data_IF_414014792821
#
_entry.id   IF_414014792821
#
_cell.length_a   1.000
_cell.length_b   1.000
_cell.length_c   1.000
_cell.angle_alpha   90.00
_cell.angle_beta   90.00
_cell.angle_gamma   90.00
#
_symmetry.space_group_name_H-M   'P 1'
#
loop_
_entity.id
_entity.type
_entity.pdbx_description
1 polymer ?
#
# COMPACT_ATOMS: atom_id res chain seq x y z
N UNK A 1 -15.75 15.59 -4.57
CA UNK A 1 -15.98 17.11 -4.66
C UNK A 1 -16.31 17.15 -6.58
N UNK A 2 -17.85 17.35 -6.76
CA UNK A 2 -18.35 17.56 -8.02
C UNK A 2 -17.59 19.26 -8.37
N UNK A 3 -16.87 18.90 -9.77
CA UNK A 3 -16.94 20.43 -10.29
C UNK A 3 -17.78 20.08 -11.63
N UNK A 4 -18.08 21.72 -11.88
CA UNK A 4 -18.82 22.09 -12.85
C UNK A 4 -18.34 22.45 -14.04
N UNK A 5 -18.51 22.17 -15.33
CA UNK A 5 -18.05 22.30 -16.64
C UNK A 5 -18.93 22.55 -17.39
N UNK A 6 -18.61 23.74 -18.99
CA UNK A 6 -19.44 23.66 -19.95
C UNK A 6 -19.01 22.64 -21.10
N UNK A 7 -20.43 21.83 -21.23
CA UNK A 7 -20.19 21.30 -22.93
C UNK A 7 -19.81 22.17 -23.82
N UNK A 8 -18.73 21.50 -24.84
CA UNK A 8 -18.49 22.98 -25.66
C UNK A 8 -19.62 22.29 -26.87
N UNK A 9 -20.39 21.81 -26.53
CA UNK A 9 -21.09 21.25 -27.69
C UNK A 9 -22.43 21.75 -28.16
N UNK A 10 -23.19 21.53 -26.32
CA UNK A 10 -24.61 22.04 -25.95
C UNK A 10 -24.61 23.15 -24.98
N UNK A 11 -23.50 23.58 -24.29
CA UNK A 11 -23.37 24.89 -23.74
C UNK A 11 -24.11 23.76 -22.41
N UNK A 12 -24.20 22.90 -21.88
CA UNK A 12 -25.02 22.19 -20.87
C UNK A 12 -24.23 22.51 -19.78
N UNK A 13 -24.20 22.33 -18.56
CA UNK A 13 -23.15 22.24 -17.39
C UNK A 13 -23.22 20.89 -16.77
N UNK A 14 -22.37 20.57 -17.36
CA UNK A 14 -22.10 19.03 -17.09
C UNK A 14 -21.24 18.93 -15.48
N UNK A 15 -21.59 17.72 -14.60
CA UNK A 15 -20.65 17.55 -13.23
C UNK A 15 -19.73 16.58 -13.48
N UNK A 16 -18.52 16.78 -13.23
CA UNK A 16 -17.67 15.82 -13.44
C UNK A 16 -17.15 14.77 -11.75
N UNK A 17 -17.65 13.90 -11.63
CA UNK A 17 -18.12 13.22 -10.51
C UNK A 17 -15.72 12.62 -10.60
N UNK A 18 -15.03 13.01 -10.49
CA UNK A 18 -13.76 12.57 -10.42
C UNK A 18 -13.20 10.81 -11.25
N UNK A 19 -14.00 10.61 -12.32
CA UNK A 19 -13.66 9.46 -12.93
C UNK A 19 -13.85 9.11 -14.19
N UNK A 20 -12.97 8.74 -14.81
CA UNK A 20 -12.29 8.58 -16.19
C UNK A 20 -11.79 9.66 -16.91
N UNK A 21 -11.10 9.75 -17.87
CA UNK A 21 -10.60 11.10 -18.84
C UNK A 21 -11.38 11.84 -19.61
N UNK A 22 -13.14 10.77 -19.83
CA UNK A 22 -14.19 11.52 -20.59
C UNK A 22 -15.33 11.04 -19.53
N UNK A 23 -16.14 11.97 -19.86
CA UNK A 23 -17.63 11.79 -19.10
C UNK A 23 -18.63 12.35 -20.37
N UNK A 24 -19.88 11.15 -19.88
CA UNK A 24 -20.71 11.34 -20.81
C UNK A 24 -21.52 12.92 -20.74
N UNK A 25 -22.06 13.77 -21.88
CA UNK A 25 -22.73 15.03 -21.63
C UNK A 25 -24.29 14.34 -21.11
N UNK A 26 -25.27 15.10 -19.96
CA UNK A 26 -26.26 14.22 -19.81
C UNK A 26 -27.35 15.15 -20.67
N UNK A 27 -27.22 16.40 -21.22
CA UNK A 27 -27.83 17.17 -22.26
C UNK A 27 -27.69 16.65 -23.82
N UNK A 28 -26.64 16.10 -24.24
CA UNK A 28 -26.23 16.13 -25.63
C UNK A 28 -25.73 14.34 -25.65
N UNK A 29 -25.82 14.01 -24.99
CA UNK A 29 -24.90 12.65 -25.04
C UNK A 29 -23.71 12.27 -25.11
N UNK A 30 -22.94 13.27 -25.97
CA UNK A 30 -21.33 13.09 -26.25
C UNK A 30 -20.44 13.46 -25.39
N UNK A 31 -19.70 12.47 -25.79
CA UNK A 31 -18.79 12.66 -25.02
C UNK A 31 -17.82 13.28 -24.83
N UNK A 32 -17.33 14.35 -23.35
CA UNK A 32 -16.52 15.21 -23.05
C UNK A 32 -15.65 14.98 -22.37
N UNK A 33 -14.64 16.00 -22.71
CA UNK A 33 -13.17 15.45 -22.21
C UNK A 33 -13.39 16.62 -20.65
N UNK A 34 -13.60 16.43 -19.51
CA UNK A 34 -13.15 17.60 -18.75
C UNK A 34 -11.99 17.94 -18.56
N UNK A 35 -11.65 19.39 -18.20
CA UNK A 35 -10.70 20.27 -17.98
C UNK A 35 -9.28 19.69 -17.19
N UNK A 36 -8.12 19.99 -17.97
CA UNK A 36 -7.11 18.87 -17.62
C UNK A 36 -6.64 19.07 -15.27
N UNK A 37 -7.02 20.76 -15.72
CA UNK A 37 -6.77 20.85 -13.49
C UNK A 37 -7.68 19.61 -13.05
N UNK A 38 -8.98 19.54 -13.55
CA UNK A 38 -9.91 18.81 -12.50
C UNK A 38 -9.10 17.07 -12.86
N UNK A 39 -8.80 16.72 -13.97
CA UNK A 39 -8.53 15.21 -14.21
C UNK A 39 -6.95 15.23 -13.63
N UNK A 40 -6.17 16.27 -13.48
CA UNK A 40 -4.96 15.91 -12.59
C UNK A 40 -5.47 15.97 -10.93
N UNK A 41 -6.08 16.71 -10.78
CA UNK A 41 -6.54 17.20 -9.07
C UNK A 41 -7.05 15.82 -8.79
N UNK A 42 -7.80 14.96 -9.52
CA UNK A 42 -8.48 13.68 -9.29
C UNK A 42 -7.34 12.56 -9.08
N UNK A 43 -6.29 12.57 -10.09
CA UNK A 43 -5.49 11.39 -10.38
C UNK A 43 -4.22 11.82 -9.38
N UNK A 44 -4.29 13.18 -8.55
CA UNK A 44 -3.56 13.22 -7.17
C UNK A 44 -4.02 12.48 -6.35
N UNK A 45 -5.29 12.97 -6.29
CA UNK A 45 -6.13 12.69 -4.73
C UNK A 45 -5.93 10.80 -4.59
N UNK A 46 -6.14 10.56 -6.13
CA UNK A 46 -5.93 8.67 -5.87
C UNK A 46 -4.80 7.96 -6.07
N UNK A 47 -3.55 8.59 -6.65
CA UNK A 47 -2.08 8.50 -6.50
C UNK A 47 -1.98 8.46 -4.94
N UNK A 48 -2.07 9.43 -4.23
CA UNK A 48 -1.63 10.07 -2.43
C UNK A 48 -2.65 8.80 -1.93
N UNK A 49 -3.71 8.70 -2.11
CA UNK A 49 -4.69 7.02 -1.59
C UNK A 49 -3.72 5.95 -1.24
N UNK A 50 -3.53 5.73 -2.00
CA UNK A 50 -2.46 4.56 -2.38
C UNK A 50 -1.09 3.80 -2.49
N UNK A 51 -0.34 5.37 -2.03
CA UNK A 51 0.73 5.76 -1.38
C UNK A 51 0.85 5.57 0.29
N UNK A 52 -0.13 6.23 0.65
CA UNK A 52 0.24 5.69 1.95
C UNK A 52 0.25 4.02 2.49
N UNK A 53 -0.86 3.43 1.84
CA UNK A 53 -0.67 1.61 2.09
C UNK A 53 0.70 1.27 1.68
N UNK A 54 0.94 1.85 0.21
CA UNK A 54 2.61 0.97 0.35
C UNK A 54 3.60 1.16 0.83
N UNK A 55 3.34 2.52 1.53
CA UNK A 55 4.93 3.41 2.23
C UNK A 55 4.86 2.22 3.74
N UNK A 56 3.28 1.61 3.81
CA UNK A 56 3.26 1.32 5.32
C UNK A 56 3.63 -0.40 4.78
N UNK A 57 3.41 -0.56 4.15
CA UNK A 57 3.63 -2.19 3.56
C UNK A 57 5.59 -2.31 3.25
N UNK A 58 6.00 -0.82 2.99
CA UNK A 58 7.37 -1.43 2.99
C UNK A 58 8.14 -0.91 4.22
N UNK A 59 7.87 -0.35 5.15
CA UNK A 59 8.27 -0.42 6.20
C UNK A 59 8.11 -1.71 6.91
N UNK A 60 7.04 -2.41 6.81
CA UNK A 60 6.80 -3.95 7.92
C UNK A 60 7.55 -4.62 7.10
N UNK A 61 7.69 -4.58 5.58
CA UNK A 61 8.52 -5.83 5.10
C UNK A 61 10.05 -5.72 5.24
N UNK A 62 10.32 -4.32 5.21
CA UNK A 62 11.90 -4.10 5.45
C UNK A 62 12.55 -3.62 7.08
N UNK A 63 11.58 -3.28 8.32
CA UNK A 63 11.87 -3.32 9.67
C UNK A 63 11.51 -4.58 10.40
N UNK A 64 9.98 -4.97 10.21
CA UNK A 64 9.36 -5.68 10.87
C UNK A 64 9.56 -7.38 10.60
N UNK A 65 9.36 -7.34 9.59
CA UNK A 65 10.16 -8.96 9.56
C UNK A 65 11.86 -9.21 9.85
N UNK A 66 12.38 -8.72 9.41
CA UNK A 66 13.65 -8.93 9.94
C UNK A 66 14.17 -8.70 11.29
N UNK A 67 13.41 -7.63 11.99
CA UNK A 67 13.50 -7.85 13.64
C UNK A 67 12.85 -9.27 14.06
N UNK A 68 11.30 -9.68 13.83
CA UNK A 68 11.13 -10.79 13.95
C UNK A 68 11.73 -11.64 13.73
N UNK A 69 12.40 -12.17 12.22
CA UNK A 69 12.94 -13.39 12.01
C UNK A 69 14.44 -13.30 12.99
N UNK A 70 15.45 -12.28 13.23
CA UNK A 70 16.01 -12.15 14.19
C UNK A 70 15.70 -12.13 15.83
N UNK A 71 14.22 -12.19 16.17
CA UNK A 71 13.89 -12.49 17.52
C UNK A 71 13.92 -13.86 18.09
N UNK A 72 13.52 -14.34 16.56
CA UNK A 72 13.51 -15.94 16.54
C UNK A 72 14.53 -16.91 16.48
N UNK A 73 15.81 -16.58 16.07
CA UNK A 73 17.02 -16.88 15.89
C UNK A 73 17.63 -16.84 16.96
N UNK A 74 17.23 -15.58 17.44
CA UNK A 74 17.74 -15.66 18.78
C UNK A 74 17.76 -16.34 20.05
N UNK A 75 16.11 -16.39 20.16
CA UNK A 75 15.33 -17.32 21.23
C UNK A 75 15.80 -18.92 20.62
N UNK A 76 16.18 -19.63 19.28
CA UNK A 76 16.78 -20.38 18.83
C UNK A 76 18.20 -20.75 19.29
N UNK A 77 19.05 -19.53 18.82
CA UNK A 77 20.44 -19.51 19.68
C UNK A 77 20.10 -19.58 21.10
N UNK A 78 19.63 -18.92 22.01
CA UNK A 78 19.32 -19.41 23.49
C UNK A 78 18.98 -20.43 23.90
N UNK A 79 18.36 -21.31 23.15
CA UNK A 79 17.72 -22.78 23.43
C UNK A 79 18.81 -24.18 23.43
N UNK A 80 19.30 -23.79 21.73
CA UNK A 80 20.42 -24.57 21.30
C UNK A 80 21.97 -24.22 22.26
N UNK A 81 22.32 -23.34 22.52
CA UNK A 81 23.11 -22.69 24.07
C UNK A 81 22.68 -23.72 25.32
N UNK A 82 21.48 -23.88 26.11
CA UNK A 82 20.89 -24.51 26.65
C UNK A 82 21.42 -26.19 26.82
N UNK A 83 20.69 -26.90 25.48
CA UNK A 83 21.06 -27.80 25.24
C UNK A 83 21.83 -28.41 25.29
N UNK A 84 22.91 -27.69 24.36
CA UNK A 84 24.51 -27.56 24.42
C UNK A 84 25.68 -27.96 25.93
N UNK A 85 24.75 -27.08 26.69
CA UNK A 85 25.72 -27.10 28.13
C UNK A 85 24.78 -28.77 28.91
N UNK A 86 23.59 -28.78 28.76
CA UNK A 86 23.51 -29.88 28.75
C UNK A 86 24.20 -31.21 28.80
N UNK A 87 23.94 -31.92 27.73
CA UNK A 87 24.38 -32.40 26.73
C UNK A 87 25.94 -32.84 26.87
N UNK A 88 26.92 -31.66 26.89
CA UNK A 88 28.00 -31.21 27.65
C UNK A 88 28.34 -32.20 28.74
N UNK A 89 27.56 -31.31 29.92
CA UNK A 89 27.99 -32.00 31.15
C UNK A 89 27.02 -33.29 31.42
N UNK A 90 26.29 -33.90 31.18
CA UNK A 90 25.74 -35.01 31.09
C UNK A 90 26.21 -36.26 30.55
N UNK A 91 26.94 -35.96 29.04
CA UNK A 91 27.96 -36.88 28.56
C UNK A 91 29.33 -37.55 28.61
N UNK A 92 29.95 -36.81 29.83
CA UNK A 92 30.85 -37.58 30.75
C UNK A 92 30.43 -38.18 31.62
N UNK A 93 28.86 -37.94 31.91
CA UNK A 93 28.83 -38.80 33.14
C UNK A 93 28.01 -40.34 32.68
N UNK A 94 27.94 -40.32 31.27
CA UNK A 94 26.85 -41.28 31.02
C UNK A 94 27.98 -42.28 30.33
N UNK A 95 28.91 -41.74 29.71
CA UNK A 95 29.84 -41.92 28.53
C UNK A 95 31.28 -42.96 29.01
N UNK A 96 31.37 -43.03 30.27
CA UNK A 96 32.34 -43.66 30.66
C UNK A 96 31.91 -45.05 32.00
#
# INVERSE_FOLDING_TARGET
MASKFNCPNCGGVNEYAGEGDTVPCQFCGSDVHPPEEMVNQARVARVSSKAKVWIILFIVVVFVLPTCIGLWGTLVGIAASVIGIILGVLAPLFGG
#
